data_IF_612837729182
#
_entry.id   IF_612837729182
#
_cell.length_a   1.000
_cell.length_b   1.000
_cell.length_c   1.000
_cell.angle_alpha   90.00
_cell.angle_beta   90.00
_cell.angle_gamma   90.00
#
_symmetry.space_group_name_H-M   'P 1'
#
loop_
_entity.id
_entity.type
_entity.pdbx_description
1 polymer ?
#
# COMPACT_ATOMS: atom_id res chain seq x y z
N UNK A 1 -16.08 11.35 -17.41
CA UNK A 1 -16.64 12.51 -16.44
C UNK A 1 -16.12 12.49 -14.73
N UNK A 2 -16.16 11.29 -14.43
CA UNK A 2 -15.75 11.48 -12.50
C UNK A 2 -14.22 11.10 -12.80
N UNK A 3 -13.13 11.41 -13.95
CA UNK A 3 -12.01 11.26 -13.72
C UNK A 3 -11.90 13.09 -13.41
N UNK A 4 -12.61 13.76 -14.22
CA UNK A 4 -12.38 15.44 -14.35
C UNK A 4 -12.71 15.98 -13.21
N UNK A 5 -13.11 15.57 -12.18
CA UNK A 5 -13.58 15.72 -10.70
C UNK A 5 -12.55 15.40 -9.98
N UNK A 6 -11.69 14.57 -10.23
CA UNK A 6 -10.68 14.26 -9.13
C UNK A 6 -9.33 14.93 -9.09
N UNK A 7 -9.41 15.47 -8.08
CA UNK A 7 -7.98 16.61 -7.72
C UNK A 7 -6.66 15.85 -8.38
N UNK A 8 -6.66 14.48 -8.01
CA UNK A 8 -5.18 13.62 -8.06
C UNK A 8 -5.54 11.90 -8.70
N UNK A 9 -4.36 12.12 -9.37
CA UNK A 9 -4.59 10.39 -9.91
C UNK A 9 -4.88 9.41 -8.59
N UNK A 10 -5.10 8.35 -8.35
CA UNK A 10 -5.15 7.15 -7.55
C UNK A 10 -3.85 6.91 -7.31
N UNK A 11 -2.60 7.08 -7.61
CA UNK A 11 -1.00 6.73 -7.86
C UNK A 11 -0.56 7.42 -9.12
N UNK A 12 0.54 7.88 -8.56
CA UNK A 12 1.63 8.30 -9.99
C UNK A 12 2.66 7.31 -9.40
N UNK A 13 3.66 6.97 -10.77
CA UNK A 13 4.79 6.10 -10.69
C UNK A 13 5.64 6.91 -11.33
N UNK A 14 6.92 7.19 -10.79
CA UNK A 14 8.19 7.78 -11.53
C UNK A 14 9.39 6.86 -11.52
N UNK A 15 10.24 6.90 -12.72
CA UNK A 15 11.64 5.83 -12.02
C UNK A 15 12.66 6.75 -11.61
N UNK A 16 13.52 6.24 -10.77
CA UNK A 16 14.50 7.09 -10.47
C UNK A 16 15.25 7.95 -11.55
N UNK A 17 15.74 9.13 -11.71
CA UNK A 17 16.41 10.24 -12.30
C UNK A 17 15.34 10.05 -13.34
N UNK A 18 14.18 10.49 -13.28
CA UNK A 18 12.90 10.83 -14.17
C UNK A 18 12.13 11.91 -13.68
N UNK A 19 11.99 12.36 -14.39
CA UNK A 19 10.86 13.50 -13.71
C UNK A 19 9.52 12.67 -14.21
N UNK A 20 8.56 13.26 -13.73
CA UNK A 20 7.31 12.34 -14.29
C UNK A 20 5.79 13.20 -13.69
N UNK A 21 5.68 13.68 -14.76
CA UNK A 21 4.81 14.94 -15.13
C UNK A 21 3.08 13.82 -14.83
N UNK A 22 2.28 14.89 -14.27
CA UNK A 22 0.99 14.55 -13.36
C UNK A 22 -0.14 15.46 -14.10
N UNK A 23 -1.36 15.35 -13.62
CA UNK A 23 -2.57 16.01 -13.90
C UNK A 23 -2.88 16.28 -12.24
N UNK A 24 -3.31 17.69 -12.23
CA UNK A 24 -4.61 18.26 -11.25
C UNK A 24 -5.41 18.87 -11.81
N UNK A 25 -6.66 18.41 -11.00
CA UNK A 25 -7.93 19.26 -11.14
C UNK A 25 -8.46 20.01 -9.86
N UNK A 26 -8.67 21.37 -10.30
CA UNK A 26 -9.38 21.98 -9.34
C UNK A 26 -10.08 22.99 -10.37
N UNK A 27 -11.43 23.91 -9.29
CA UNK A 27 -12.37 24.56 -9.96
C UNK A 27 -11.59 25.65 -11.25
N UNK A 28 -11.96 26.06 -12.22
CA UNK A 28 -11.57 26.82 -12.90
C UNK A 28 -10.99 28.03 -11.83
N UNK A 29 -9.87 28.62 -12.68
CA UNK A 29 -9.35 29.89 -12.04
C UNK A 29 -8.86 29.70 -10.59
N UNK A 30 -9.63 28.34 -9.58
CA UNK A 30 -8.96 28.41 -8.52
C UNK A 30 -7.71 28.33 -8.19
N UNK A 31 -6.65 28.86 -7.46
CA UNK A 31 -5.01 28.25 -7.51
C UNK A 31 -4.96 27.10 -6.93
N UNK A 32 -3.78 26.22 -7.27
CA UNK A 32 -3.28 24.98 -6.99
C UNK A 32 -1.77 24.88 -6.22
N UNK A 33 -1.90 24.55 -5.13
CA UNK A 33 -0.66 24.45 -4.51
C UNK A 33 -0.32 22.91 -4.13
N UNK A 34 0.63 22.96 -5.07
CA UNK A 34 0.77 21.06 -5.11
C UNK A 34 2.50 20.80 -4.32
N UNK A 35 2.64 19.87 -3.46
CA UNK A 35 3.76 19.43 -3.62
C UNK A 35 4.22 18.02 -3.09
N UNK A 36 5.25 17.83 -2.73
CA UNK A 36 5.42 16.14 -2.37
C UNK A 36 6.23 16.04 -0.72
N UNK A 37 5.45 14.98 -0.57
CA UNK A 37 6.10 14.61 1.36
C UNK A 37 6.37 13.29 0.79
N UNK A 38 8.01 13.12 1.15
CA UNK A 38 9.41 11.76 1.22
C UNK A 38 8.81 11.46 2.01
N UNK A 39 9.21 9.82 2.04
CA UNK A 39 9.01 8.91 2.88
C UNK A 39 9.28 9.44 4.00
N UNK A 40 10.71 9.72 4.19
CA UNK A 40 11.73 10.40 5.58
C UNK A 40 10.74 11.60 6.08
N UNK A 41 9.79 12.02 5.93
CA UNK A 41 8.57 13.31 5.81
C UNK A 41 9.65 15.09 5.62
N UNK A 42 10.81 15.07 5.26
CA UNK A 42 10.64 16.15 4.42
C UNK A 42 9.41 16.42 2.84
N UNK A 43 10.21 17.44 2.87
CA UNK A 43 9.13 18.12 1.37
C UNK A 43 10.11 18.09 0.07
N UNK A 44 9.45 18.30 -0.80
CA UNK A 44 9.94 18.09 -2.46
C UNK A 44 9.31 19.42 -3.23
N UNK A 45 9.30 20.61 -3.84
CA UNK A 45 8.65 20.99 -4.44
C UNK A 45 8.44 20.45 -6.20
N UNK A 46 6.90 20.94 -6.33
CA UNK A 46 6.87 20.21 -8.18
C UNK A 46 6.59 21.36 -8.92
N UNK A 47 6.99 21.58 -10.22
CA UNK A 47 6.91 22.32 -10.71
C UNK A 47 5.65 22.16 -11.91
N UNK A 48 5.44 23.82 -12.13
CA UNK A 48 3.64 23.59 -12.95
C UNK A 48 4.23 23.76 -14.35
N UNK A 49 3.72 22.96 -15.53
CA UNK A 49 4.03 22.82 -16.79
C UNK A 49 2.77 23.89 -17.51
N UNK A 50 2.89 24.58 -19.09
CA UNK A 50 1.46 24.87 -19.49
C UNK A 50 0.95 23.69 -19.85
N UNK A 51 -0.19 24.47 -19.55
CA UNK A 51 -1.82 23.45 -19.89
C UNK A 51 -2.33 24.49 -20.39
N UNK A 52 -2.95 23.57 -21.65
CA UNK A 52 -3.95 24.27 -22.71
C UNK A 52 -5.46 23.36 -22.69
N UNK A 53 -5.47 22.42 -22.11
CA UNK A 53 -6.89 21.65 -22.20
C UNK A 53 -7.88 23.05 -21.57
N UNK A 54 -9.17 22.17 -22.42
CA UNK A 54 -10.41 23.16 -21.80
C UNK A 54 -10.61 22.82 -20.97
N UNK A 55 -11.39 23.59 -20.13
CA UNK A 55 -11.89 23.09 -18.39
C UNK A 55 -13.28 22.23 -19.08
N UNK A 56 -13.71 21.03 -18.17
CA UNK A 56 -14.57 20.34 -18.24
C UNK A 56 -15.89 20.60 -16.95
N UNK A 57 -17.05 20.80 -17.26
CA UNK A 57 -18.53 20.94 -16.64
C UNK A 57 -18.60 19.51 -16.23
N UNK A 58 -18.77 19.54 -14.75
CA UNK A 58 -19.41 18.46 -14.20
C UNK A 58 -20.07 19.06 -12.79
N UNK A 59 -21.15 18.62 -12.37
CA UNK A 59 -22.20 18.81 -11.38
C UNK A 59 -22.26 20.55 -10.97
N UNK A 60 -22.59 21.65 -12.23
CA UNK A 60 -22.70 22.99 -12.28
C UNK A 60 -21.15 23.68 -11.41
N UNK A 61 -20.08 22.59 -11.45
CA UNK A 61 -18.61 23.25 -11.45
C UNK A 61 -18.15 23.31 -12.96
N UNK A 62 -16.72 24.13 -13.12
CA UNK A 62 -15.90 24.35 -14.07
C UNK A 62 -14.46 23.72 -13.81
N UNK A 63 -14.46 22.33 -13.67
CA UNK A 63 -13.01 22.20 -13.61
C UNK A 63 -11.55 22.20 -14.39
N UNK A 64 -11.15 23.28 -14.16
CA UNK A 64 -9.59 23.13 -14.66
C UNK A 64 -8.58 21.86 -14.61
N UNK A 65 -7.57 22.20 -15.54
CA UNK A 65 -6.68 21.25 -15.73
C UNK A 65 -5.25 21.52 -15.53
N UNK A 66 -4.50 21.48 -14.34
CA UNK A 66 -2.82 22.00 -14.74
C UNK A 66 -2.34 20.67 -14.73
N UNK A 67 -1.32 20.66 -15.36
CA UNK A 67 -0.24 20.30 -15.19
C UNK A 67 1.31 20.24 -14.38
N UNK A 68 1.42 19.36 -13.49
CA UNK A 68 3.00 19.28 -12.96
C UNK A 68 3.47 18.50 -13.10
N UNK A 69 5.35 18.46 -12.78
CA UNK A 69 6.20 17.42 -12.79
C UNK A 69 6.76 17.84 -11.73
N UNK A 70 7.11 16.55 -11.27
CA UNK A 70 8.26 15.77 -10.26
C UNK A 70 9.78 16.54 -10.43
N UNK A 71 10.61 16.53 -9.51
CA UNK A 71 11.99 16.80 -9.68
C UNK A 71 12.44 14.97 -10.13
N UNK A 72 13.57 14.96 -10.88
CA UNK A 72 14.17 13.79 -11.47
C UNK A 72 15.14 13.16 -10.90
N UNK A 73 15.63 13.69 -9.51
CA UNK A 73 16.14 13.29 -8.11
C UNK A 73 15.69 13.38 -7.27
N UNK A 74 14.22 12.94 -7.12
CA UNK A 74 13.88 11.97 -5.76
C UNK A 74 14.11 10.34 -5.50
N UNK A 75 14.20 10.06 -4.12
CA UNK A 75 14.84 8.86 -4.15
C UNK A 75 14.26 7.89 -4.34
N UNK A 76 14.02 6.89 -4.31
CA UNK A 76 13.54 5.50 -4.61
C UNK A 76 12.66 5.36 -3.23
N UNK A 77 11.45 5.09 -3.32
CA UNK A 77 10.16 5.03 -2.17
C UNK A 77 8.93 5.30 -2.39
N UNK A 78 8.32 5.58 -1.00
CA UNK A 78 7.16 5.61 -1.39
C UNK A 78 6.49 6.96 -0.94
N UNK A 79 6.16 7.71 -1.81
CA UNK A 79 6.03 9.59 -1.13
C UNK A 79 4.32 10.03 -1.32
N UNK A 80 4.19 10.53 -0.96
CA UNK A 80 2.62 11.34 -0.81
C UNK A 80 2.81 12.61 -1.90
N UNK A 81 2.04 12.46 -2.80
CA UNK A 81 1.91 13.86 -3.72
C UNK A 81 0.54 14.58 -3.58
N UNK A 82 0.42 15.76 -2.64
CA UNK A 82 -0.90 16.85 -1.76
C UNK A 82 -0.94 17.81 -3.20
N UNK A 83 -2.12 18.03 -2.58
CA UNK A 83 -3.16 19.58 -3.34
C UNK A 83 -3.60 20.44 -2.48
N UNK A 84 -3.72 21.42 -2.26
CA UNK A 84 -4.24 22.60 -1.61
C UNK A 84 -4.94 23.24 -2.92
N UNK A 85 -6.23 23.51 -2.72
CA UNK A 85 -6.37 24.40 -3.15
C UNK A 85 -7.61 25.32 -2.12
N UNK A 86 -7.87 26.66 -2.53
CA UNK A 86 -9.10 27.29 -1.56
C UNK A 86 -9.52 28.03 -2.50
N UNK A 87 -10.79 28.55 -2.83
CA UNK A 87 -12.03 29.27 -3.63
C UNK A 87 -13.06 29.08 -3.12
N UNK A 88 -14.14 30.10 -3.86
CA UNK A 88 -15.30 30.54 -3.18
C UNK A 88 -16.35 29.26 -3.73
N UNK A 89 -15.94 28.53 -4.62
CA UNK A 89 -16.68 27.21 -4.84
C UNK A 89 -16.12 25.77 -4.07
N UNK A 90 -15.08 25.47 -3.69
CA UNK A 90 -14.59 24.45 -3.44
C UNK A 90 -13.32 24.40 -2.49
N UNK A 91 -13.58 23.94 -1.39
CA UNK A 91 -11.74 23.74 -0.55
C UNK A 91 -11.84 22.48 -0.70
N UNK A 92 -9.98 22.16 -1.66
CA UNK A 92 -9.54 21.03 -1.81
C UNK A 92 -8.46 20.77 -1.05
N UNK A 93 -8.52 19.79 -0.70
CA UNK A 93 -7.29 19.32 0.38
C UNK A 93 -6.75 17.29 0.06
N UNK A 94 -6.42 16.83 -0.78
CA UNK A 94 -6.42 15.40 -1.04
C UNK A 94 -4.48 15.37 -1.58
N UNK A 95 -4.82 14.13 -1.45
CA UNK A 95 -3.59 13.07 -1.38
C UNK A 95 -3.34 12.07 -2.21
N UNK A 96 -2.05 11.65 -2.94
CA UNK A 96 -2.06 10.30 -3.71
C UNK A 96 -0.66 9.74 -3.47
N UNK A 97 -0.51 9.11 -3.40
CA UNK A 97 0.79 8.01 -3.57
C UNK A 97 1.58 8.31 -4.39
N UNK A 98 2.97 8.86 -4.42
CA UNK A 98 3.82 8.64 -5.47
C UNK A 98 4.83 7.98 -5.14
N UNK A 99 5.14 6.26 -6.18
CA UNK A 99 5.98 5.44 -6.09
C UNK A 99 7.03 5.95 -6.68
N UNK A 100 8.24 6.59 -6.78
CA UNK A 100 9.76 6.31 -7.02
C UNK A 100 10.42 4.55 -7.26
N UNK A 101 10.14 4.35 -8.14
CA UNK A 101 10.77 2.58 -8.58
C UNK A 101 12.20 2.62 -9.07
N UNK A 102 13.38 2.18 -8.72
CA UNK A 102 14.90 2.30 -9.40
C UNK A 102 14.43 1.85 -11.05
N UNK A 103 15.56 2.22 -11.68
CA UNK A 103 15.54 2.08 -12.93
C UNK A 103 15.79 0.47 -13.41
N UNK A 104 16.26 -0.27 -12.40
CA UNK A 104 16.29 -1.65 -12.98
C UNK A 104 16.55 -2.40 -11.04
N UNK A 105 14.97 -3.31 -11.54
CA UNK A 105 15.10 -4.31 -10.08
C UNK A 105 16.29 -5.12 -10.51
N UNK A 106 17.03 -4.96 -9.13
CA UNK A 106 18.17 -5.80 -8.88
C UNK A 106 17.15 -7.02 -8.36
N UNK A 107 18.01 -8.40 -9.05
CA UNK A 107 18.18 -9.81 -9.33
C UNK A 107 18.55 -9.43 -8.46
N UNK A 108 18.65 -10.61 -7.54
CA UNK A 108 18.98 -11.38 -6.18
C UNK A 108 20.68 -12.25 -6.80
N UNK A 109 21.69 -10.64 -7.23
CA UNK A 109 22.64 -11.63 -7.46
C UNK A 109 23.17 -11.96 -5.83
N UNK A 110 23.00 -11.53 -5.32
CA UNK A 110 23.64 -12.05 -3.96
C UNK A 110 23.54 -13.48 -3.59
N UNK A 111 22.40 -13.90 -3.89
CA UNK A 111 21.63 -15.05 -3.68
C UNK A 111 22.10 -16.33 -5.04
N UNK A 112 22.33 -15.58 -5.89
CA UNK A 112 23.21 -16.41 -6.70
C UNK A 112 24.71 -16.61 -6.62
N UNK A 113 25.41 -15.58 -5.73
CA UNK A 113 27.07 -16.28 -5.19
C UNK A 113 26.44 -17.01 -4.10
N UNK A 114 25.55 -16.66 -3.01
CA UNK A 114 25.49 -17.34 -1.81
C UNK A 114 23.88 -17.88 -2.24
N UNK A 115 24.20 -19.33 -1.92
CA UNK A 115 22.30 -20.41 -2.13
C UNK A 115 22.21 -20.42 -1.18
N UNK A 116 20.53 -19.68 -0.96
CA UNK A 116 19.54 -19.75 0.48
C UNK A 116 18.49 -21.11 -0.16
N UNK A 117 18.29 -21.15 0.84
CA UNK A 117 16.93 -22.52 0.68
C UNK A 117 16.20 -22.10 1.89
N UNK A 118 14.98 -22.14 1.93
CA UNK A 118 13.99 -21.99 3.01
C UNK A 118 12.83 -22.94 2.78
N UNK A 119 11.96 -23.26 3.44
CA UNK A 119 10.93 -24.26 3.64
C UNK A 119 9.38 -23.73 2.96
N UNK A 120 8.52 -24.41 2.52
CA UNK A 120 6.97 -23.78 2.57
C UNK A 120 6.25 -24.67 3.57
N UNK A 121 5.41 -24.03 3.83
CA UNK A 121 4.38 -24.15 4.48
C UNK A 121 2.96 -24.42 4.54
N UNK A 122 2.10 -25.06 4.44
CA UNK A 122 0.62 -24.29 4.37
C UNK A 122 0.07 -23.81 5.54
N UNK A 123 0.42 -22.71 6.19
CA UNK A 123 0.00 -22.25 7.71
C UNK A 123 -1.24 -22.88 8.27
N UNK A 124 -2.29 -22.74 7.50
CA UNK A 124 -3.72 -23.48 8.09
C UNK A 124 -4.03 -25.04 8.42
N UNK A 125 -2.64 -25.64 7.66
CA UNK A 125 -2.16 -26.82 8.34
C UNK A 125 -1.11 -27.26 9.03
N UNK A 126 -0.16 -26.05 9.57
CA UNK A 126 0.55 -26.29 10.44
C UNK A 126 0.06 -26.36 12.58
N UNK A 127 0.63 -27.76 12.89
CA UNK A 127 -0.37 -28.00 14.10
C UNK A 127 0.72 -27.52 15.56
N UNK A 128 0.77 -27.02 16.29
CA UNK A 128 1.22 -27.41 17.79
C UNK A 128 0.42 -27.92 19.19
N UNK A 129 0.80 -28.05 20.45
CA UNK A 129 0.15 -28.21 21.27
C UNK A 129 -1.04 -27.12 21.47
N UNK A 130 -1.12 -25.92 21.03
CA UNK A 130 -1.73 -24.81 21.05
C UNK A 130 -2.51 -24.18 20.45
N UNK A 131 -2.46 -24.65 19.06
CA UNK A 131 -3.15 -24.23 17.70
C UNK A 131 -4.95 -25.12 18.58
N UNK A 132 -5.07 -24.20 17.67
CA UNK A 132 -6.86 -24.17 17.66
C UNK A 132 -8.06 -25.48 16.41
N UNK A 133 -6.49 -25.37 16.11
CA UNK A 133 -7.28 -26.89 15.01
C UNK A 133 -6.74 -25.94 13.36
N UNK A 134 -6.44 -24.62 13.34
CA UNK A 134 -5.59 -23.91 12.62
C UNK A 134 -4.57 -23.71 12.87
N UNK A 135 -2.80 -23.98 12.19
CA UNK A 135 -2.14 -23.23 12.18
C UNK A 135 -2.14 -21.33 12.32
N UNK A 136 -2.29 -20.52 13.13
CA UNK A 136 -2.05 -19.29 13.43
C UNK A 136 -0.42 -18.73 13.61
N UNK A 137 -0.40 -17.31 13.94
CA UNK A 137 0.74 -16.31 13.36
C UNK A 137 1.86 -16.66 14.94
N UNK A 138 1.06 -16.99 15.59
CA UNK A 138 2.27 -18.22 16.88
C UNK A 138 2.91 -19.49 16.43
N UNK A 139 2.10 -19.78 15.60
CA UNK A 139 2.58 -21.05 15.25
C UNK A 139 3.38 -20.95 14.07
N UNK A 140 3.14 -19.64 13.18
CA UNK A 140 4.53 -19.09 12.26
C UNK A 140 5.38 -18.77 12.85
N UNK A 141 5.87 -18.18 13.80
CA UNK A 141 6.32 -17.93 14.82
C UNK A 141 7.54 -18.60 15.17
N UNK A 142 7.01 -19.79 15.61
CA UNK A 142 7.87 -21.15 16.23
C UNK A 142 7.96 -21.97 15.07
N UNK A 143 7.80 -21.83 14.13
CA UNK A 143 7.90 -22.66 12.66
C UNK A 143 8.79 -22.22 11.74
N UNK A 144 8.99 -20.66 12.03
CA UNK A 144 10.22 -19.96 11.60
C UNK A 144 11.38 -19.96 12.76
N UNK A 145 11.55 -20.10 13.81
CA UNK A 145 12.47 -20.03 14.98
C UNK A 145 13.08 -21.51 14.56
N UNK A 146 12.08 -22.66 14.39
CA UNK A 146 12.47 -24.22 14.02
C UNK A 146 13.69 -24.10 12.39
N UNK A 147 12.81 -23.45 11.37
CA UNK A 147 13.71 -23.55 9.94
C UNK A 147 14.83 -22.83 10.29
N UNK A 148 14.99 -21.74 10.91
CA UNK A 148 16.34 -20.78 10.94
C UNK A 148 17.27 -21.36 11.71
N UNK A 149 16.88 -22.12 12.63
CA UNK A 149 17.95 -23.02 13.88
C UNK A 149 18.41 -24.07 12.79
N UNK A 150 17.87 -24.18 11.67
CA UNK A 150 18.16 -25.38 10.87
C UNK A 150 18.88 -24.70 9.43
N UNK A 151 19.25 -23.48 9.71
CA UNK A 151 19.59 -22.29 8.62
C UNK A 151 18.95 -22.20 7.29
N UNK A 152 17.86 -22.39 7.36
CA UNK A 152 16.69 -21.62 6.46
C UNK A 152 16.71 -20.39 6.51
N UNK A 153 16.70 -19.64 5.27
CA UNK A 153 16.79 -18.56 5.28
C UNK A 153 15.48 -17.62 5.01
N UNK A 154 14.70 -18.60 4.22
CA UNK A 154 13.38 -18.15 4.38
C UNK A 154 12.15 -19.23 4.91
N UNK A 155 11.06 -18.80 4.86
CA UNK A 155 9.53 -19.19 5.38
C UNK A 155 8.71 -18.96 4.27
N UNK A 156 8.40 -19.56 3.54
CA UNK A 156 6.96 -19.27 2.21
C UNK A 156 5.89 -20.10 2.82
N UNK A 157 4.59 -19.08 3.23
CA UNK A 157 3.67 -19.53 3.35
C UNK A 157 2.42 -19.27 2.34
N UNK A 158 1.38 -19.59 2.34
CA UNK A 158 0.19 -19.31 1.96
C UNK A 158 -0.47 -18.02 1.99
N UNK A 159 -1.17 -17.58 1.19
CA UNK A 159 -2.02 -16.12 1.60
C UNK A 159 -2.33 -16.21 2.58
N UNK A 160 -2.30 -14.98 3.92
CA UNK A 160 -3.18 -15.16 4.60
C UNK A 160 -4.19 -14.05 4.67
N UNK A 161 -4.76 -13.43 3.59
CA UNK A 161 -5.64 -12.36 3.23
C UNK A 161 -7.20 -12.57 3.65
N UNK A 162 -8.02 -11.76 4.08
CA UNK A 162 -9.21 -11.75 5.04
C UNK A 162 -9.92 -12.67 3.40
N UNK A 163 -10.86 -13.40 4.20
CA UNK A 163 -11.98 -14.09 3.60
C UNK A 163 -13.05 -13.20 3.64
N UNK A 164 -14.26 -13.63 3.51
CA UNK A 164 -15.53 -12.87 3.52
C UNK A 164 -15.92 -13.30 5.19
N UNK A 165 -16.69 -12.02 6.04
CA UNK A 165 -16.70 -11.61 7.14
C UNK A 165 -17.67 -12.84 7.90
N UNK A 166 -18.88 -12.92 6.79
CA UNK A 166 -20.09 -14.11 7.17
C UNK A 166 -19.93 -15.06 6.54
N UNK A 167 -20.24 -16.29 6.91
CA UNK A 167 -20.21 -17.76 6.44
C UNK A 167 -21.64 -17.86 5.11
N UNK A 168 -21.19 -18.55 4.04
CA UNK A 168 -20.16 -19.61 4.05
C UNK A 168 -19.08 -18.76 3.70
N UNK A 169 -17.84 -18.90 4.80
CA UNK A 169 -16.55 -18.53 4.61
C UNK A 169 -16.14 -19.51 3.58
N UNK A 170 -14.79 -19.03 2.57
CA UNK A 170 -14.52 -19.52 1.42
C UNK A 170 -13.18 -20.81 2.23
N UNK A 171 -13.43 -21.90 1.77
CA UNK A 171 -12.33 -22.96 2.49
C UNK A 171 -10.71 -22.54 1.71
N UNK A 172 -10.60 -21.83 0.68
CA UNK A 172 -9.72 -21.30 -0.30
C UNK A 172 -8.60 -19.98 0.31
N UNK A 173 -7.73 -20.22 0.76
CA UNK A 173 -7.27 -18.99 1.05
C UNK A 173 -6.95 -18.30 -0.02
N UNK A 174 -6.67 -18.91 -1.41
CA UNK A 174 -6.38 -18.45 -3.06
C UNK A 174 -7.31 -17.57 -3.17
N UNK A 175 -8.81 -17.32 -2.73
CA UNK A 175 -9.36 -16.55 -3.55
C UNK A 175 -10.28 -14.84 -2.27
N UNK A 176 -9.53 -14.69 -1.77
CA UNK A 176 -9.69 -13.50 -1.00
C UNK A 176 -10.38 -12.58 -1.68
N UNK A 177 -11.41 -12.32 -0.33
CA UNK A 177 -12.35 -11.28 -0.33
C UNK A 177 -11.91 -9.71 -1.18
N UNK A 178 -10.43 -9.58 0.13
CA UNK A 178 -9.88 -8.29 -0.17
C UNK A 178 -8.62 -8.96 0.28
N UNK A 179 -7.55 -8.11 -0.02
CA UNK A 179 -6.13 -8.39 -0.20
C UNK A 179 -5.28 -7.34 0.67
N UNK A 180 -5.92 -6.36 1.50
CA UNK A 180 -6.08 -4.99 2.53
C UNK A 180 -6.07 -5.19 3.78
N UNK A 181 -6.44 -7.04 4.17
CA UNK A 181 -6.61 -7.53 5.40
C UNK A 181 -6.35 -8.47 5.64
N UNK A 182 -5.61 -8.78 6.55
CA UNK A 182 -5.30 -10.62 7.03
C UNK A 182 -6.60 -10.77 7.67
N UNK A 183 -7.21 -12.26 7.23
CA UNK A 183 -7.98 -12.87 7.98
C UNK A 183 -7.64 -13.04 9.45
N UNK A 184 -8.88 -12.63 10.02
CA UNK A 184 -8.68 -13.17 11.94
C UNK A 184 -8.87 -14.95 11.72
N UNK A 185 -8.59 -15.87 11.19
CA UNK A 185 -8.87 -17.03 11.64
C UNK A 185 -7.41 -17.28 11.99
N UNK A 186 -5.64 -16.56 11.52
CA UNK A 186 -4.54 -16.65 12.07
C UNK A 186 -4.13 -16.01 12.85
N UNK A 187 -5.09 -14.99 13.60
CA UNK A 187 -4.77 -14.63 14.67
C UNK A 187 -4.79 -15.40 16.03
N UNK A 188 -3.45 -15.67 17.15
CA UNK A 188 -3.38 -16.45 18.01
C UNK A 188 -4.45 -15.13 19.10
N UNK A 189 -5.43 -15.97 19.58
CA UNK A 189 -6.57 -14.74 20.09
C UNK A 189 -5.35 -14.85 21.52
N UNK A 190 -4.89 -15.40 22.10
CA UNK A 190 -4.40 -15.71 23.41
C UNK A 190 -2.98 -14.47 23.52
N UNK A 191 -2.78 -14.16 22.89
CA UNK A 191 -1.40 -13.60 22.02
C UNK A 191 -1.94 -11.73 21.90
N UNK A 192 -3.33 -11.97 21.79
CA UNK A 192 -4.13 -10.19 22.14
C UNK A 192 -3.99 -10.29 23.43
N UNK A 193 -3.25 -8.68 23.66
CA UNK A 193 -3.31 -8.11 24.64
C UNK A 193 -4.19 -7.84 25.84
N UNK A 194 -5.41 -7.36 25.13
CA UNK A 194 -7.11 -7.33 25.40
C UNK A 194 -7.41 -8.96 26.03
N UNK A 195 -7.19 -10.15 25.83
CA UNK A 195 -7.48 -11.51 25.98
C UNK A 195 -7.45 -11.85 27.60
N UNK A 196 -6.40 -11.24 27.96
CA UNK A 196 -6.12 -11.13 29.69
C UNK A 196 -6.97 -10.18 30.32
N UNK A 197 -7.60 -9.61 29.49
CA UNK A 197 -8.90 -8.41 30.70
C UNK A 197 -10.61 -9.45 30.62
N UNK A 198 -10.07 -10.72 29.71
CA UNK A 198 -11.37 -11.50 29.62
C UNK A 198 -11.88 -11.83 31.08
N UNK A 199 -13.11 -12.28 31.35
CA UNK A 199 -13.50 -12.97 32.29
C UNK A 199 -13.29 -14.48 31.97
N UNK A 200 -13.64 -15.16 33.03
CA UNK A 200 -13.32 -16.60 33.19
C UNK A 200 -14.52 -16.96 32.68
N UNK A 201 -15.84 -16.23 32.56
CA UNK A 201 -17.00 -16.48 32.25
C UNK A 201 -17.50 -16.33 30.33
N UNK A 202 -16.33 -15.86 29.84
CA UNK A 202 -16.54 -15.44 28.64
C UNK A 202 -15.75 -16.20 27.63
#
# INVERSE_FOLDING_TARGET
>A
REWATRPLPPVVVAREGEEKSFTVHVPEGAPANVWVTLEDGSTSPVYQDENWNPPTWNDGIEWGEASFHTRGDLPVGWHRIHVASTGDRADIAQECTLVVTPRQLTTNLDLVQNPAWGMMAQLYSVRSEQSWGIGDFHDLGELAVVAARHGADYLLINPVHAAEPFPPVEDSPYLPTSRRFVNPIYIAVEDVPEFKLLDAET
#
